data_IF_539701978857
#
_entry.id   IF_539701978857
#
_cell.length_a   1.000
_cell.length_b   1.000
_cell.length_c   1.000
_cell.angle_alpha   90.00
_cell.angle_beta   90.00
_cell.angle_gamma   90.00
#
_symmetry.space_group_name_H-M   'P 1'
#
loop_
_entity.id
_entity.type
_entity.pdbx_description
1 polymer ?
#
# COMPACT_ATOMS: atom_id res chain seq x y z
N UNK A 1 -9.54 -49.62 15.74
CA UNK A 1 -8.16 -49.31 15.22
C UNK A 1 -8.08 -47.78 14.12
N UNK A 2 -8.53 -47.78 12.92
CA UNK A 2 -8.32 -47.28 12.01
C UNK A 2 -9.21 -45.61 11.87
N UNK A 3 -10.66 -46.46 12.58
CA UNK A 3 -11.59 -45.20 12.89
C UNK A 3 -10.86 -44.19 13.96
N UNK A 4 -10.63 -44.40 15.21
CA UNK A 4 -10.06 -43.76 16.17
C UNK A 4 -8.39 -43.15 15.68
N UNK A 5 -7.75 -43.33 14.59
CA UNK A 5 -6.63 -42.62 14.00
C UNK A 5 -7.28 -41.60 13.29
N UNK A 6 -8.29 -41.89 12.44
CA UNK A 6 -9.31 -41.20 11.29
C UNK A 6 -9.91 -39.55 12.31
N UNK A 7 -10.37 -40.41 13.31
CA UNK A 7 -11.08 -39.52 14.19
C UNK A 7 -10.08 -38.20 15.04
N UNK A 8 -8.63 -38.81 15.64
CA UNK A 8 -7.75 -38.56 15.55
C UNK A 8 -7.15 -37.10 15.20
N UNK A 9 -6.66 -37.33 13.25
CA UNK A 9 -6.47 -36.62 12.74
C UNK A 9 -7.49 -35.44 12.05
N UNK A 10 -8.58 -35.66 12.44
CA UNK A 10 -9.65 -35.04 11.77
C UNK A 10 -9.83 -33.82 12.95
N UNK A 11 -9.32 -34.68 14.25
CA UNK A 11 -9.54 -33.13 15.42
C UNK A 11 -7.83 -32.09 15.35
N UNK A 12 -7.34 -32.90 14.58
CA UNK A 12 -6.08 -32.09 14.70
C UNK A 12 -5.77 -30.90 13.91
N UNK A 13 -6.65 -31.46 12.64
CA UNK A 13 -6.62 -30.31 11.64
C UNK A 13 -7.81 -29.50 11.84
N UNK A 14 -8.84 -29.65 12.34
CA UNK A 14 -9.83 -28.76 12.96
C UNK A 14 -9.24 -27.76 14.12
N UNK A 15 -8.46 -28.26 14.95
CA UNK A 15 -7.98 -27.37 15.56
C UNK A 15 -6.45 -26.57 14.91
N UNK A 16 -5.77 -27.36 14.03
CA UNK A 16 -4.97 -26.29 12.97
C UNK A 16 -5.89 -25.02 11.93
N UNK A 17 -6.97 -25.39 12.01
CA UNK A 17 -7.69 -24.46 10.94
C UNK A 17 -8.35 -23.24 11.74
N UNK A 18 -9.05 -23.70 12.78
CA UNK A 18 -8.95 -23.03 14.19
C UNK A 18 -8.46 -21.93 14.31
N UNK A 19 -7.02 -22.43 14.75
CA UNK A 19 -5.74 -21.72 15.07
C UNK A 19 -5.40 -20.52 13.72
N UNK A 20 -5.64 -21.11 12.70
CA UNK A 20 -5.23 -20.44 11.22
C UNK A 20 -6.05 -19.16 11.04
N UNK A 21 -7.86 -19.36 11.69
CA UNK A 21 -8.21 -18.63 11.50
C UNK A 21 -8.25 -17.77 12.52
N UNK A 22 -7.95 -18.10 13.52
CA UNK A 22 -7.78 -16.83 14.55
C UNK A 22 -6.45 -15.82 14.13
N UNK A 23 -5.59 -16.81 13.81
CA UNK A 23 -4.07 -16.13 13.55
C UNK A 23 -4.59 -15.37 12.66
N UNK A 24 -4.64 -15.15 11.45
CA UNK A 24 -5.63 -14.25 10.59
C UNK A 24 -6.18 -12.96 11.10
N UNK A 25 -7.58 -13.75 11.54
CA UNK A 25 -7.97 -12.43 12.26
C UNK A 25 -7.09 -11.61 13.22
N UNK A 26 -6.68 -11.92 14.40
CA UNK A 26 -5.59 -11.31 15.23
C UNK A 26 -4.45 -10.66 14.32
N UNK A 27 -4.08 -11.20 12.93
CA UNK A 27 -3.35 -10.58 12.17
C UNK A 27 -3.73 -9.27 11.57
N UNK A 28 -5.06 -9.21 11.07
CA UNK A 28 -5.34 -8.16 10.49
C UNK A 28 -5.89 -7.19 11.27
N UNK A 29 -6.75 -7.67 12.54
CA UNK A 29 -7.35 -6.30 13.49
C UNK A 29 -6.13 -6.17 14.39
N UNK A 30 -5.10 -6.53 14.52
CA UNK A 30 -3.91 -5.81 15.03
C UNK A 30 -2.99 -4.66 14.28
N UNK A 31 -3.10 -5.17 13.06
CA UNK A 31 -2.04 -4.52 11.77
C UNK A 31 -2.47 -2.47 11.86
N UNK A 32 -1.74 -2.30 12.42
CA UNK A 32 -1.70 -0.61 13.12
C UNK A 32 -0.93 -0.55 11.51
N UNK A 33 -2.05 0.71 10.85
CA UNK A 33 -1.85 1.30 9.44
C UNK A 33 -2.46 2.73 9.01
N UNK A 34 -2.44 3.63 8.39
CA UNK A 34 -3.12 4.75 8.23
C UNK A 34 -3.96 4.23 7.29
N UNK A 35 -5.63 4.54 7.94
CA UNK A 35 -6.47 4.43 7.27
C UNK A 35 -6.94 4.28 6.21
N UNK A 36 -6.12 5.51 5.55
CA UNK A 36 -6.49 5.99 4.24
C UNK A 36 -5.35 5.42 3.59
N UNK A 37 -4.19 4.98 3.78
CA UNK A 37 -3.35 4.37 2.74
C UNK A 37 -3.89 2.76 2.54
N UNK A 38 -4.68 2.06 3.54
CA UNK A 38 -5.07 1.43 3.30
C UNK A 38 -6.25 1.16 2.55
N UNK A 39 -7.45 2.06 2.34
CA UNK A 39 -8.40 2.51 1.67
C UNK A 39 -8.08 2.53 -0.13
N UNK A 40 -6.98 3.58 -0.36
CA UNK A 40 -6.36 3.50 -1.38
C UNK A 40 -5.88 2.21 -2.00
N UNK A 41 -5.05 1.30 -1.42
CA UNK A 41 -4.72 0.10 -1.85
C UNK A 41 -6.09 -0.66 -2.21
N UNK A 42 -6.47 -0.90 -1.27
CA UNK A 42 -7.90 -2.05 -1.14
C UNK A 42 -8.99 -1.38 -2.17
N UNK A 43 -9.38 -0.34 -2.72
CA UNK A 43 -9.88 0.24 -3.35
C UNK A 43 -9.42 -0.02 -4.66
N UNK A 44 -7.99 -0.11 -5.39
CA UNK A 44 -7.29 -0.53 -6.39
C UNK A 44 -8.12 -1.38 -6.43
N UNK A 45 -7.48 -2.75 -5.88
CA UNK A 45 -7.92 -4.23 -5.64
C UNK A 45 -9.66 -4.78 -6.42
N UNK A 46 -10.22 -3.41 -5.97
CA UNK A 46 -11.82 -3.57 -6.88
C UNK A 46 -12.20 -3.01 -7.93
N UNK A 47 -11.23 -2.24 -8.25
CA UNK A 47 -11.13 -1.78 -9.65
C UNK A 47 -11.62 -3.13 -10.41
N UNK A 48 -12.39 -2.86 -11.70
CA UNK A 48 -12.60 -3.86 -12.72
C UNK A 48 -10.94 -4.28 -13.46
N UNK A 49 -10.66 -5.11 -13.67
CA UNK A 49 -9.39 -5.28 -14.59
C UNK A 49 -9.27 -4.32 -15.96
N UNK A 50 -8.12 -3.60 -16.25
CA UNK A 50 -8.33 -3.23 -17.45
C UNK A 50 -8.96 -2.02 -17.91
N UNK A 51 -8.98 -1.31 -17.06
CA UNK A 51 -10.54 -0.34 -17.04
C UNK A 51 -9.55 1.31 -16.71
N UNK A 52 -8.59 1.59 -16.51
CA UNK A 52 -7.82 2.33 -16.02
C UNK A 52 -6.85 2.75 -17.49
N UNK A 53 -6.71 4.00 -18.02
CA UNK A 53 -6.03 4.65 -19.01
C UNK A 53 -4.59 5.49 -18.34
N UNK A 54 -4.89 5.67 -16.98
CA UNK A 54 -3.80 6.59 -16.53
C UNK A 54 -3.46 6.21 -14.82
N UNK A 55 -2.65 5.25 -14.91
CA UNK A 55 -2.17 4.81 -13.11
C UNK A 55 -1.53 6.00 -12.97
N UNK A 56 -1.80 6.54 -11.59
CA UNK A 56 -0.99 7.71 -11.16
C UNK A 56 0.05 6.83 -9.76
N UNK A 57 1.11 6.87 -9.49
CA UNK A 57 2.17 6.18 -8.11
C UNK A 57 2.67 7.46 -7.57
N UNK A 58 2.68 7.17 -6.59
CA UNK A 58 2.99 8.25 -5.72
C UNK A 58 2.53 8.16 -3.56
N UNK A 59 2.85 9.47 -3.30
CA UNK A 59 2.63 9.68 -2.12
C UNK A 59 1.41 10.52 -1.87
N UNK A 60 1.22 11.17 -0.83
CA UNK A 60 -0.08 11.39 -0.46
C UNK A 60 -0.17 13.39 -1.05
N UNK A 61 1.23 13.84 -1.45
CA UNK A 61 1.14 14.99 -2.50
C UNK A 61 0.45 14.26 -3.78
N UNK A 62 0.22 13.44 -4.70
CA UNK A 62 0.15 13.05 -5.73
C UNK A 62 -1.68 12.59 -5.45
N UNK A 63 -1.72 11.89 -4.51
CA UNK A 63 -3.83 11.88 -4.42
C UNK A 63 -4.16 13.19 -4.03
N UNK A 64 -3.48 14.17 -3.50
CA UNK A 64 -4.22 15.64 -3.26
C UNK A 64 -4.30 16.63 -4.11
N UNK A 65 -3.37 16.14 -5.11
CA UNK A 65 -2.96 17.37 -6.13
C UNK A 65 -4.06 17.03 -7.51
N UNK A 66 -4.35 15.43 -7.53
CA UNK A 66 -4.67 15.23 -8.56
C UNK A 66 -5.98 14.31 -8.39
N UNK A 67 -7.29 15.14 -9.14
CA UNK A 67 -8.49 14.38 -9.07
C UNK A 67 -8.64 13.74 -10.37
N UNK A 68 -9.18 12.55 -10.25
CA UNK A 68 -9.62 11.59 -11.47
C UNK A 68 -11.07 11.88 -11.92
N UNK A 69 -12.00 11.97 -10.87
CA UNK A 69 -13.25 12.58 -11.62
C UNK A 69 -13.30 13.78 -12.39
N UNK A 70 -12.45 14.97 -12.15
CA UNK A 70 -12.51 15.89 -12.61
C UNK A 70 -11.29 15.79 -14.60
N UNK A 71 -10.66 14.87 -14.40
CA UNK A 71 -9.88 14.16 -15.22
C UNK A 71 -10.87 14.00 -16.31
N UNK A 72 -11.94 12.86 -15.89
CA UNK A 72 -12.46 12.07 -16.58
C UNK A 72 -13.58 12.68 -16.97
N UNK A 73 -14.44 14.08 -16.44
CA UNK A 73 -15.36 15.02 -16.60
C UNK A 73 -14.46 16.14 -17.70
N UNK A 74 -13.48 16.15 -18.20
CA UNK A 74 -13.02 16.76 -18.93
C UNK A 74 -12.56 16.63 -19.90
N UNK A 75 -11.60 15.25 -20.15
CA UNK A 75 -10.48 14.72 -21.16
C UNK A 75 -11.45 13.20 -21.41
N UNK A 76 -12.20 12.62 -20.50
CA UNK A 76 -12.97 11.37 -20.94
C UNK A 76 -11.91 10.16 -20.98
N UNK A 77 -11.00 10.29 -20.19
CA UNK A 77 -9.71 9.01 -19.58
C UNK A 77 -10.14 8.77 -18.34
N UNK A 78 -9.89 7.52 -18.10
CA UNK A 78 -9.80 6.76 -16.55
C UNK A 78 -8.72 6.96 -16.07
N UNK A 79 -8.69 7.14 -14.32
CA UNK A 79 -7.57 7.21 -13.93
C UNK A 79 -7.88 6.63 -12.58
N UNK A 80 -6.55 6.10 -11.79
CA UNK A 80 -6.72 5.96 -10.70
C UNK A 80 -5.22 6.15 -10.16
N UNK A 81 -4.88 7.10 -8.24
CA UNK A 81 -4.37 7.49 -7.75
C UNK A 81 -3.97 5.73 -6.86
N UNK A 82 -2.73 5.13 -7.28
CA UNK A 82 -2.33 4.59 -6.27
C UNK A 82 -1.21 4.98 -5.34
N UNK A 83 -1.56 5.90 -4.75
CA UNK A 83 -1.02 6.38 -3.97
C UNK A 83 -1.04 6.43 -2.28
N UNK A 84 0.08 6.18 -1.58
CA UNK A 84 0.18 5.96 -0.25
C UNK A 84 0.63 7.09 0.71
N UNK A 85 -0.20 7.43 1.75
CA UNK A 85 0.40 8.16 2.63
C UNK A 85 1.94 7.60 3.28
N UNK A 86 2.97 8.87 2.58
CA UNK A 86 3.97 8.79 3.92
C UNK A 86 4.86 8.39 2.80
N UNK A 87 4.34 7.22 1.56
CA UNK A 87 5.55 6.33 0.98
C UNK A 87 6.18 6.93 0.07
N UNK A 88 7.71 6.35 -0.23
CA UNK A 88 8.96 6.56 -0.59
C UNK A 88 9.36 6.22 -1.74
N UNK A 89 10.39 6.24 -2.88
CA UNK A 89 10.45 5.81 -4.30
C UNK A 89 11.01 4.28 -3.92
N UNK A 90 11.63 3.86 -3.03
CA UNK A 90 11.85 2.76 -2.20
C UNK A 90 10.95 1.77 -2.88
N UNK A 91 9.69 1.92 -3.09
CA UNK A 91 8.32 0.95 -2.88
C UNK A 91 7.67 0.80 -4.31
N UNK A 92 8.12 2.06 -5.00
CA UNK A 92 7.43 2.30 -6.28
C UNK A 92 7.41 1.40 -7.42
N UNK A 93 8.45 0.84 -7.89
CA UNK A 93 8.87 -0.62 -8.37
C UNK A 93 7.81 -1.35 -8.17
N UNK A 94 7.73 -2.04 -6.92
CA UNK A 94 6.41 -2.25 -6.61
C UNK A 94 5.09 -2.10 -6.59
N UNK A 95 4.97 -0.65 -6.61
CA UNK A 95 3.60 -0.11 -6.78
C UNK A 95 3.01 -0.28 -8.33
N UNK A 96 4.12 0.07 -8.75
CA UNK A 96 4.08 -0.48 -10.64
C UNK A 96 3.88 -1.54 -11.10
N UNK A 97 4.36 -2.68 -10.57
CA UNK A 97 3.93 -4.13 -10.49
C UNK A 97 2.67 -4.38 -10.42
N UNK A 98 2.18 -3.84 -9.17
CA UNK A 98 0.88 -3.58 -8.76
C UNK A 98 -0.20 -3.00 -9.52
N UNK A 99 0.07 -2.24 -10.53
CA UNK A 99 -0.52 -1.45 -10.84
C UNK A 99 -0.80 -2.24 -12.44
N UNK A 100 0.71 -2.96 -13.31
CA UNK A 100 0.56 -3.41 -14.22
C UNK A 100 0.04 -5.08 -14.18
N UNK A 101 -0.06 -5.68 -13.19
CA UNK A 101 -0.66 -7.17 -13.16
C UNK A 101 -1.83 -7.02 -12.97
N UNK A 102 -3.03 -5.78 -12.62
CA UNK A 102 -4.43 -5.75 -13.02
C UNK A 102 -4.94 -4.56 -14.27
N UNK A 103 -4.06 -3.83 -14.59
CA UNK A 103 -4.63 -3.21 -15.48
C UNK A 103 -3.38 -2.76 -16.70
N UNK A 104 -3.51 -2.36 -17.94
CA UNK A 104 -2.77 -1.95 -19.04
C UNK A 104 -3.20 -0.52 -18.91
N UNK A 105 -2.44 0.32 -18.30
CA UNK A 105 -2.75 1.64 -17.99
C UNK A 105 -1.62 2.04 -19.67
N UNK A 106 -2.12 3.37 -20.61
CA UNK A 106 -1.53 3.92 -21.56
C UNK A 106 -0.54 4.98 -21.06
N UNK A 107 -0.12 5.34 -19.55
CA UNK A 107 -0.06 6.17 -19.32
C UNK A 107 0.46 6.18 -17.85
N UNK A 108 1.51 5.86 -17.35
CA UNK A 108 1.85 6.16 -15.77
C UNK A 108 2.94 7.31 -15.60
N UNK A 109 1.97 8.14 -14.51
CA UNK A 109 2.29 8.82 -13.79
C UNK A 109 3.49 8.85 -12.56
N UNK A 110 4.33 9.25 -12.21
CA UNK A 110 5.41 8.95 -11.40
C UNK A 110 5.75 10.05 -10.25
N UNK A 111 5.27 9.97 -8.93
CA UNK A 111 5.59 11.17 -8.55
C UNK A 111 7.33 10.98 -8.46
N UNK A 112 8.20 12.02 -8.73
CA UNK A 112 9.40 11.52 -8.46
C UNK A 112 10.22 12.64 -6.88
N UNK A 113 9.25 13.52 -6.33
CA UNK A 113 9.74 13.84 -4.70
C UNK A 113 9.70 12.18 -3.82
N UNK A 114 8.99 11.54 -4.53
CA UNK A 114 9.40 9.98 -3.16
C UNK A 114 10.87 9.77 -3.00
N UNK A 115 11.31 9.84 -4.91
CA UNK A 115 13.04 9.72 -4.38
C UNK A 115 14.01 11.12 -4.02
N UNK A 116 13.48 12.10 -3.70
CA UNK A 116 14.45 13.38 -2.63
C UNK A 116 14.81 13.01 -1.64
N UNK A 117 14.09 12.09 -1.02
CA UNK A 117 14.12 11.66 0.18
C UNK A 117 15.83 11.50 0.63
N UNK A 118 16.16 11.27 2.31
CA UNK A 118 17.44 10.96 3.00
C UNK A 118 17.28 9.40 3.12
N UNK A 119 18.25 9.24 2.68
CA UNK A 119 18.35 7.40 3.44
C UNK A 119 17.48 6.98 4.33
N UNK A 120 17.42 7.49 5.75
CA UNK A 120 16.58 6.83 6.76
C UNK A 120 15.00 6.94 6.17
N UNK A 121 14.68 7.39 5.46
CA UNK A 121 13.07 7.82 4.97
C UNK A 121 12.93 7.14 3.97
N UNK A 122 13.52 6.67 2.97
CA UNK A 122 13.90 5.29 1.85
C UNK A 122 13.82 4.33 2.72
N UNK A 123 14.36 3.83 3.58
CA UNK A 123 14.30 2.77 4.31
C UNK A 123 13.55 2.52 5.73
N UNK A 124 12.96 3.68 5.74
CA UNK A 124 12.22 3.80 6.84
C UNK A 124 11.02 2.63 6.88
N UNK A 125 11.10 1.76 8.26
CA UNK A 125 9.82 0.64 8.57
C UNK A 125 8.34 0.83 8.41
N UNK A 126 8.22 2.00 8.83
CA UNK A 126 6.71 2.52 8.84
C UNK A 126 6.34 2.85 7.34
N UNK A 127 7.25 3.25 7.17
CA UNK A 127 7.31 4.24 5.02
C UNK A 127 6.88 2.82 4.33
N UNK A 128 8.09 1.95 4.50
CA UNK A 128 7.50 0.56 3.78
C UNK A 128 6.30 -0.02 4.31
N UNK A 129 5.73 0.03 4.99
CA UNK A 129 4.81 -0.79 5.54
C UNK A 129 3.20 -0.25 5.02
N UNK A 130 3.42 0.96 4.89
CA UNK A 130 1.95 1.48 4.68
C UNK A 130 1.82 1.17 3.39
N UNK A 131 2.74 0.65 2.01
CA UNK A 131 2.98 -0.49 1.03
C UNK A 131 2.48 -1.76 1.29
N UNK A 132 3.58 -2.00 2.18
CA UNK A 132 3.71 -3.49 2.17
C UNK A 132 2.56 -4.15 2.61
N UNK A 133 2.15 -3.76 3.89
CA UNK A 133 1.12 -4.73 4.72
C UNK A 133 -0.30 -4.38 3.83
N UNK A 134 -0.37 -3.14 2.88
CA UNK A 134 -1.73 -3.14 2.70
C UNK A 134 -1.71 -4.08 1.26
N UNK A 135 -0.44 -4.68 0.89
CA UNK A 135 -0.53 -5.43 -0.77
C UNK A 135 -1.61 -6.74 -0.54
N UNK A 136 -2.13 -7.36 -1.63
CA UNK A 136 -2.54 -8.49 -1.38
C UNK A 136 -0.88 -9.46 -1.32
N UNK A 137 -1.26 -10.86 -0.76
CA UNK A 137 0.11 -11.57 -0.48
C UNK A 137 -0.22 -12.69 -2.01
N UNK A 138 0.97 -11.76 -2.91
CA UNK A 138 1.11 -12.53 -3.82
C UNK A 138 2.26 -12.46 -4.35
N UNK A 139 3.16 -13.06 -5.48
CA UNK A 139 4.24 -12.83 -6.06
C UNK A 139 5.27 -11.56 -5.97
N UNK A 140 4.51 -10.34 -5.97
CA UNK A 140 4.93 -8.92 -5.94
C UNK A 140 5.55 -8.62 -4.59
N UNK A 141 4.05 -9.32 -3.33
CA UNK A 141 4.55 -9.22 -2.26
C UNK A 141 5.30 -9.63 -1.51
N UNK A 142 5.83 -10.58 -1.94
CA UNK A 142 6.79 -11.62 -1.81
C UNK A 142 8.22 -11.02 -2.54
N UNK A 143 8.58 -10.82 -3.46
CA UNK A 143 9.70 -9.86 -4.28
C UNK A 143 9.78 -8.77 -3.63
N UNK A 144 9.00 -8.01 -3.11
CA UNK A 144 9.22 -6.53 -2.26
C UNK A 144 10.13 -6.59 -0.90
N UNK A 145 9.18 -7.96 -0.17
CA UNK A 145 9.77 -7.81 0.77
C UNK A 145 11.96 -8.54 0.77
N UNK A 146 11.96 -9.77 -0.48
CA UNK A 146 12.95 -9.86 -0.30
C UNK A 146 13.79 -8.78 -1.07
N UNK A 147 13.45 -7.63 -1.57
CA UNK A 147 13.80 -6.49 -2.76
C UNK A 147 14.38 -5.58 -1.36
N UNK A 148 14.04 -5.40 -0.50
CA UNK A 148 13.54 -3.90 0.07
C UNK A 148 13.77 -4.28 1.71
N UNK A 149 13.94 -5.61 2.06
CA UNK A 149 13.79 -5.98 3.79
C UNK A 149 15.26 -6.88 3.85
N UNK A 150 15.95 -6.56 5.01
CA UNK A 150 16.26 -7.12 5.49
C UNK A 150 16.56 -8.93 5.99
N UNK A 151 17.38 -9.65 5.54
CA UNK A 151 16.68 -10.89 5.87
C UNK A 151 16.41 -11.30 7.55
N UNK A 152 17.22 -10.80 7.75
CA UNK A 152 16.49 -10.96 9.69
C UNK A 152 15.27 -10.17 9.92
N UNK A 153 14.79 -9.32 9.48
CA UNK A 153 13.64 -8.53 9.67
C UNK A 153 12.66 -8.63 8.70
N UNK A 154 12.43 -9.88 7.27
CA UNK A 154 11.66 -10.58 6.67
C UNK A 154 10.78 -11.41 7.58
N UNK A 155 10.96 -11.84 8.44
CA UNK A 155 9.85 -12.61 9.38
C UNK A 155 8.79 -11.85 10.09
N UNK A 156 9.01 -10.77 10.34
CA UNK A 156 7.65 -9.59 11.01
C UNK A 156 7.18 -9.11 9.86
N UNK A 157 7.39 -9.42 8.97
CA UNK A 157 6.44 -8.94 7.56
C UNK A 157 5.85 -10.34 7.11
N UNK A 158 6.02 -11.32 7.19
CA UNK A 158 5.64 -12.97 6.82
C UNK A 158 4.46 -13.22 8.11
N UNK A 159 4.82 -12.85 8.99
CA UNK A 159 4.43 -13.32 10.43
C UNK A 159 4.21 -11.72 10.85
N UNK A 160 3.08 -10.88 10.94
CA UNK A 160 2.35 -9.26 11.24
C UNK A 160 2.33 -9.61 12.55
N UNK A 161 2.31 -10.37 13.62
CA UNK A 161 1.75 -10.25 14.78
C UNK A 161 3.03 -10.31 15.61
N UNK A 162 4.14 -10.59 14.97
CA UNK A 162 5.38 -10.50 15.40
C UNK A 162 5.80 -9.07 15.81
N UNK A 163 5.08 -8.26 14.82
CA UNK A 163 5.29 -6.44 15.07
C UNK A 163 4.00 -5.97 15.52
N UNK A 164 3.12 -6.49 15.31
CA UNK A 164 1.85 -5.35 16.02
C UNK A 164 0.86 -6.25 17.00
N UNK A 165 1.85 -7.42 17.58
CA UNK A 165 1.17 -8.04 19.06
C UNK A 165 0.82 -7.30 20.50
N UNK A 166 1.41 -6.18 20.46
CA UNK A 166 1.24 -5.15 21.52
C UNK A 166 0.22 -4.21 21.45
N UNK A 167 -0.27 -3.93 20.20
CA UNK A 167 -1.36 -3.08 19.74
C UNK A 167 -2.31 -3.64 20.53
N UNK A 168 -2.89 -4.91 21.00
CA UNK A 168 -3.82 -5.32 21.97
C UNK A 168 -3.83 -4.28 23.31
N UNK A 169 -2.95 -3.46 23.74
CA UNK A 169 -2.82 -2.93 24.91
C UNK A 169 -3.88 -1.85 24.28
N UNK A 170 -4.08 -1.17 23.56
CA UNK A 170 -4.97 -0.53 22.79
C UNK A 170 -6.32 -0.95 22.10
N UNK A 171 -6.97 -1.55 22.77
CA UNK A 171 -8.64 -2.51 21.56
C UNK A 171 -9.48 -1.46 21.67
N UNK A 172 -9.18 0.36 21.78
CA UNK A 172 -10.60 1.13 21.80
C UNK A 172 -9.72 2.00 20.01
N UNK A 173 -8.16 1.68 19.97
CA UNK A 173 -8.54 2.03 18.99
C UNK A 173 -7.93 1.34 17.56
N UNK A 174 -7.71 -0.11 17.72
CA UNK A 174 -7.96 -1.22 17.14
C UNK A 174 -9.84 -1.46 16.67
N UNK A 175 -10.40 -0.95 17.51
CA UNK A 175 -12.10 -1.20 17.01
C UNK A 175 -12.45 0.59 16.60
N UNK A 176 -12.14 1.51 16.65
CA UNK A 176 -12.49 2.87 16.19
C UNK A 176 -11.55 2.04 14.78
N UNK A 177 -10.41 1.94 14.69
CA UNK A 177 -9.92 2.10 13.30
C UNK A 177 -10.72 0.90 11.97
N UNK A 178 -11.28 0.03 12.72
CA UNK A 178 -12.13 -1.20 11.74
C UNK A 178 -13.48 -0.52 11.54
N UNK A 179 -13.95 0.47 12.55
CA UNK A 179 -15.12 1.15 12.48
C UNK A 179 -15.07 2.32 11.26
N UNK A 180 -14.12 3.02 11.37
CA UNK A 180 -13.61 4.12 10.11
C UNK A 180 -13.16 3.47 8.96
N UNK A 181 -12.58 2.41 8.42
CA UNK A 181 -12.57 1.69 7.35
C UNK A 181 -13.79 0.90 7.17
N UNK A 182 -14.65 0.65 7.60
CA UNK A 182 -16.08 0.22 7.50
C UNK A 182 -16.90 1.02 7.38
N UNK A 183 -16.87 2.45 7.99
CA UNK A 183 -17.59 3.51 7.34
C UNK A 183 -17.02 4.47 6.41
N UNK A 184 -15.93 4.37 5.75
CA UNK A 184 -15.32 4.85 4.79
C UNK A 184 -15.43 3.75 3.35
N UNK A 185 -15.88 2.76 3.57
CA UNK A 185 -16.54 2.04 2.39
C UNK A 185 -16.78 2.68 1.14
N UNK A 186 -17.86 3.79 1.71
CA UNK A 186 -18.17 4.66 0.34
C UNK A 186 -17.83 6.22 0.62
N UNK A 187 -16.91 6.42 1.38
CA UNK A 187 -16.10 7.43 1.38
C UNK A 187 -15.70 7.99 0.25
N UNK A 188 -14.89 9.08 0.20
CA UNK A 188 -15.19 9.84 -1.32
C UNK A 188 -13.47 9.59 -2.14
N UNK A 189 -12.77 8.91 -1.04
CA UNK A 189 -11.47 7.99 -1.41
C UNK A 189 -12.25 6.99 -2.36
N UNK A 190 -13.05 6.15 -1.77
CA UNK A 190 -13.27 4.80 -2.65
C UNK A 190 -14.25 5.78 -4.18
N UNK A 191 -14.67 6.58 -3.99
CA UNK A 191 -15.91 7.22 -5.00
C UNK A 191 -15.24 8.26 -5.89
N UNK A 192 -14.03 8.96 -5.34
CA UNK A 192 -12.91 9.71 -6.14
C UNK A 192 -11.93 9.00 -6.68
N UNK A 193 -11.87 7.45 -7.03
CA UNK A 193 -11.00 7.20 -7.56
C UNK A 193 -9.25 7.27 -6.76
N UNK A 194 -9.43 7.27 -5.27
CA UNK A 194 -8.26 7.00 -4.74
C UNK A 194 -7.84 8.93 -4.48
N UNK A 195 -8.47 9.56 -4.64
CA UNK A 195 -8.12 10.96 -4.46
C UNK A 195 -8.41 11.25 -2.91
N UNK A 196 -7.78 12.30 -2.68
CA UNK A 196 -7.96 13.18 -1.29
C UNK A 196 -8.01 14.09 -0.83
N UNK A 197 -9.28 14.44 -0.89
CA UNK A 197 -10.15 15.89 -0.39
C UNK A 197 -9.46 16.44 0.94
N UNK A 198 -8.39 17.48 0.44
CA UNK A 198 -8.51 18.49 1.47
C UNK A 198 -8.69 20.16 1.53
N UNK A 199 -9.62 20.45 2.52
CA UNK A 199 -9.80 21.63 2.59
C UNK A 199 -8.67 22.39 3.22
N UNK A 200 -8.08 22.97 2.19
CA UNK A 200 -7.09 23.99 2.97
C UNK A 200 -7.73 26.14 2.92
N UNK A 201 -7.51 26.03 4.40
CA UNK A 201 -7.84 27.41 4.56
C UNK A 201 -7.14 28.77 4.67
N UNK A 202 -6.17 28.68 4.14
CA UNK A 202 -5.09 29.49 4.44
C UNK A 202 -3.43 28.87 3.46
N UNK A 203 -3.64 29.09 1.88
CA UNK A 203 -2.33 28.62 1.49
C UNK A 203 -1.48 29.40 1.20
N UNK A 204 -0.82 29.09 2.99
CA UNK A 204 0.73 30.07 2.93
C UNK A 204 1.44 28.88 2.01
N UNK A 205 2.03 29.80 0.52
CA UNK A 205 2.88 29.62 -0.47
C UNK A 205 4.42 29.38 0.28
N UNK A 206 4.86 28.59 0.52
CA UNK A 206 6.31 28.81 1.23
C UNK A 206 7.22 29.24 -0.11
N UNK A 207 7.70 30.18 -0.12
CA UNK A 207 8.54 30.89 -1.13
C UNK A 207 10.32 30.23 -0.89
N UNK A 208 10.36 29.14 0.66
CA UNK A 208 11.38 28.78 0.92
C UNK A 208 12.14 28.16 -0.46
N UNK A 209 13.30 28.15 -1.06
CA UNK A 209 13.93 26.86 -2.50
C UNK A 209 14.12 25.70 -1.31
N UNK A 210 13.46 24.78 -1.54
CA UNK A 210 13.65 23.63 -1.32
C UNK A 210 14.82 22.62 -2.10
N UNK A 211 15.86 22.62 -1.49
CA UNK A 211 17.06 22.09 -2.40
C UNK A 211 17.80 21.15 -1.50
N UNK A 212 16.38 20.02 -1.85
CA UNK A 212 16.92 18.36 -1.76
C UNK A 212 17.53 17.64 -2.47
N UNK A 213 18.65 17.18 -2.69
CA UNK A 213 19.39 16.82 -3.04
C UNK A 213 19.03 14.81 -3.48
N UNK A 214 19.20 14.51 -4.44
CA UNK A 214 18.84 12.79 -4.95
C UNK A 214 20.05 12.38 -4.45
N UNK A 215 19.95 11.45 -3.30
CA UNK A 215 20.71 10.57 -3.31
C UNK A 215 21.04 9.42 -4.02
N UNK A 216 22.08 8.56 -3.39
CA UNK A 216 23.08 7.57 -4.30
C UNK A 216 21.76 6.92 -4.22
N UNK A 217 20.78 6.38 -3.06
CA UNK A 217 20.03 5.22 -3.13
C UNK A 217 18.96 5.98 -3.49
N UNK A 218 18.64 7.10 -3.46
CA UNK A 218 17.28 7.59 -3.96
C UNK A 218 17.35 7.57 -5.61
N UNK A 219 18.62 7.87 -6.19
CA UNK A 219 18.61 7.67 -7.38
C UNK A 219 18.91 6.65 -8.06
N UNK A 220 19.32 5.28 -7.14
CA UNK A 220 19.51 3.48 -7.50
C UNK A 220 18.26 3.54 -7.60
N UNK A 221 17.03 3.76 -6.63
CA UNK A 221 15.85 3.92 -6.97
C UNK A 221 15.04 3.96 -8.02
N UNK A 222 14.65 5.24 -8.47
CA UNK A 222 14.87 5.93 -9.73
C UNK A 222 15.39 5.16 -11.18
N UNK A 223 16.67 4.93 -10.86
CA UNK A 223 17.07 4.40 -11.86
C UNK A 223 16.14 2.75 -12.43
N UNK A 224 16.10 1.87 -11.10
CA UNK A 224 15.35 0.63 -11.31
C UNK A 224 14.19 0.40 -11.56
N UNK A 225 12.88 2.38 -11.51
CA UNK A 225 12.07 2.23 -11.59
C UNK A 225 11.64 2.42 -12.98
N UNK A 226 12.28 3.05 -13.41
CA UNK A 226 12.71 3.62 -14.75
C UNK A 226 13.12 2.55 -15.74
N UNK A 227 14.05 1.46 -15.16
CA UNK A 227 14.35 0.49 -15.77
C UNK A 227 13.41 -0.84 -16.26
N UNK A 228 12.47 -0.21 -14.91
CA UNK A 228 11.29 -1.47 -14.80
C UNK A 228 10.01 -1.41 -15.90
N UNK A 229 9.91 0.48 -16.01
CA UNK A 229 8.85 0.68 -16.66
C UNK A 229 9.77 0.52 -18.37
N UNK A 230 10.43 0.94 -18.43
CA UNK A 230 11.28 0.28 -20.07
C UNK A 230 11.02 -1.04 -20.56
N UNK A 231 11.13 -1.75 -19.33
CA UNK A 231 11.14 -3.30 -19.78
C UNK A 231 9.57 -3.60 -20.08
N UNK A 232 8.70 -2.72 -19.42
CA UNK A 232 6.99 -3.50 -19.71
C UNK A 232 6.38 -2.72 -21.17
N UNK A 233 7.56 -1.56 -21.42
CA UNK A 233 7.00 -0.54 -22.67
C UNK A 233 6.33 0.24 -21.70
#
# INVERSE_FOLDING_TARGET
MKNEYLKRVFKLTAVGLAMMILYIFFADLMKFNNTNSELHVRNFYREPENTIDVGLIGASEMYADYSAPLAYQEYGFTSYNLCVAGTTGGVYKSMIREMLSRQTPQLLVIEVNGFLYNVNSLQDEGTLRQWIDNMEKNDNWLDTISERIEPDDRKNYYVRLLKYHSNWENPKDLVKRQCDIDRNNESDVSLCKSMGIRTQTNPEVSTAENKSKLTDLGKSYLEETIAYCQEKG
#
